data_IF_435259993326
#
_entry.id   IF_435259993326
#
_cell.length_a   1.000
_cell.length_b   1.000
_cell.length_c   1.000
_cell.angle_alpha   90.00
_cell.angle_beta   90.00
_cell.angle_gamma   90.00
#
_symmetry.space_group_name_H-M   'P 1'
#
loop_
_entity.id
_entity.type
_entity.pdbx_description
1 polymer ?
#
# COMPACT_ATOMS: atom_id res chain seq x y z
N UNK A 1 83.22 17.28 6.39
CA UNK A 1 82.44 17.26 7.56
C UNK A 1 80.66 17.15 7.06
N UNK A 2 79.83 16.01 6.15
CA UNK A 2 79.09 16.62 5.42
C UNK A 2 77.47 16.00 6.99
N UNK A 3 76.94 17.00 6.90
CA UNK A 3 75.84 17.06 7.47
C UNK A 3 74.47 16.89 7.12
N UNK A 4 73.99 15.55 6.67
CA UNK A 4 72.42 14.84 6.06
C UNK A 4 70.97 15.17 6.87
N UNK A 5 70.84 16.49 6.56
CA UNK A 5 69.12 16.60 6.92
C UNK A 5 68.65 15.26 6.41
N UNK A 6 67.38 14.35 7.39
CA UNK A 6 66.71 13.22 6.83
C UNK A 6 65.10 14.29 7.41
N UNK A 7 64.68 14.38 5.68
CA UNK A 7 63.08 15.27 6.11
C UNK A 7 62.44 13.69 6.54
N UNK A 8 61.36 14.15 7.39
CA UNK A 8 60.39 12.91 7.48
C UNK A 8 59.28 13.83 7.02
N UNK A 9 58.80 13.27 5.72
CA UNK A 9 57.30 13.71 5.67
C UNK A 9 56.20 12.93 6.29
N UNK A 10 55.55 13.18 7.02
CA UNK A 10 54.19 12.64 7.65
C UNK A 10 53.45 12.33 6.50
N UNK A 11 53.09 11.35 6.16
CA UNK A 11 51.85 10.89 5.04
C UNK A 11 50.32 10.56 5.86
N UNK A 12 49.92 11.72 6.32
CA UNK A 12 48.34 12.32 6.86
C UNK A 12 47.72 11.65 5.74
N UNK A 13 46.93 9.80 6.30
CA UNK A 13 46.27 9.20 5.76
C UNK A 13 44.66 9.15 6.56
N UNK A 14 43.55 10.12 5.33
CA UNK A 14 42.14 10.40 5.61
C UNK A 14 41.65 8.88 4.81
N UNK A 15 41.38 8.74 6.69
CA UNK A 15 40.64 7.68 6.43
C UNK A 15 39.06 7.87 6.16
N UNK A 16 38.31 8.63 4.99
CA UNK A 16 37.06 8.55 4.64
C UNK A 16 36.18 7.69 4.76
N UNK A 17 35.65 7.37 6.05
CA UNK A 17 34.18 6.80 6.45
C UNK A 17 33.15 6.87 5.62
N UNK A 18 33.22 5.80 4.82
CA UNK A 18 31.95 5.92 4.18
C UNK A 18 30.56 5.67 4.72
N UNK A 19 30.17 6.55 5.95
CA UNK A 19 28.82 5.91 6.60
C UNK A 19 27.80 5.32 5.48
N UNK A 20 27.73 4.40 5.08
CA UNK A 20 27.16 3.43 4.71
C UNK A 20 25.44 3.52 6.11
N UNK A 21 24.69 4.67 5.40
CA UNK A 21 23.42 4.70 5.90
C UNK A 21 22.60 3.94 5.34
N UNK A 22 22.59 2.86 6.82
CA UNK A 22 21.25 1.82 5.93
C UNK A 22 20.40 2.26 5.98
N UNK A 23 19.59 2.54 4.19
CA UNK A 23 18.39 2.90 4.11
C UNK A 23 17.87 1.80 5.04
N UNK A 24 16.88 1.99 5.86
CA UNK A 24 15.63 1.30 6.60
C UNK A 24 14.74 1.20 5.56
N UNK A 25 14.88 -0.14 4.63
CA UNK A 25 14.23 -0.78 3.55
C UNK A 25 12.21 -0.70 4.86
N UNK A 26 11.69 0.23 4.23
CA UNK A 26 10.06 0.32 4.73
C UNK A 26 9.51 -1.05 3.81
N UNK A 27 8.50 -1.52 4.69
CA UNK A 27 8.11 -2.71 4.26
C UNK A 27 7.27 -2.19 3.11
N UNK A 28 6.29 -3.26 2.34
CA UNK A 28 5.74 -2.42 1.24
C UNK A 28 4.52 -1.77 1.60
N UNK A 29 4.38 -0.61 0.95
CA UNK A 29 3.81 0.32 1.91
C UNK A 29 2.70 0.29 1.71
N UNK A 30 1.60 -0.62 0.47
CA UNK A 30 -0.19 -0.89 0.53
C UNK A 30 -0.18 -1.69 2.11
N UNK A 31 0.74 -2.53 2.36
CA UNK A 31 0.80 -4.04 3.48
C UNK A 31 1.26 -3.13 4.77
N UNK A 32 2.10 -2.50 5.00
CA UNK A 32 3.44 -2.41 5.98
C UNK A 32 2.66 -1.48 6.81
N UNK A 33 2.08 -0.71 6.52
CA UNK A 33 1.42 0.87 7.25
C UNK A 33 -0.16 1.17 7.15
N UNK A 34 -0.46 0.92 8.12
CA UNK A 34 -2.01 1.20 8.36
C UNK A 34 -2.18 2.63 8.05
N UNK A 35 -3.29 2.86 7.44
CA UNK A 35 -3.98 4.12 6.98
C UNK A 35 -4.99 4.87 8.33
N UNK A 36 -4.36 6.28 8.45
CA UNK A 36 -5.30 6.78 9.42
C UNK A 36 -6.62 7.02 8.39
N UNK A 37 -7.63 6.81 9.25
CA UNK A 37 -8.85 7.04 8.79
C UNK A 37 -10.00 7.86 9.48
N UNK A 38 -10.79 7.92 9.03
CA UNK A 38 -12.35 8.99 9.57
C UNK A 38 -12.96 8.51 11.07
N UNK A 39 -12.62 9.61 11.92
CA UNK A 39 -13.48 8.63 13.04
C UNK A 39 -14.78 8.05 12.93
N UNK A 40 -14.69 7.17 13.33
CA UNK A 40 -15.86 6.21 14.00
C UNK A 40 -15.99 5.31 12.07
N UNK A 41 -15.25 5.85 11.09
CA UNK A 41 -14.96 5.24 9.88
C UNK A 41 -15.27 3.51 10.08
N UNK A 42 -16.61 2.88 9.16
CA UNK A 42 -16.64 1.65 9.46
C UNK A 42 -15.68 0.71 8.61
N UNK A 43 -14.98 -0.22 9.74
CA UNK A 43 -13.64 -0.78 9.02
C UNK A 43 -14.07 -2.36 9.24
N UNK A 44 -13.49 -2.77 8.84
CA UNK A 44 -13.25 -4.33 9.27
C UNK A 44 -12.21 -4.51 10.68
N UNK A 45 -12.87 -5.24 11.51
CA UNK A 45 -12.40 -5.78 13.06
C UNK A 45 -11.10 -5.36 12.90
N UNK A 46 -10.12 -5.15 14.47
CA UNK A 46 -8.97 -5.15 14.15
C UNK A 46 -8.42 -5.48 15.52
N UNK A 47 -7.30 -6.02 16.01
CA UNK A 47 -6.79 -6.01 17.50
C UNK A 47 -6.65 -4.86 17.99
N UNK A 48 -7.67 -4.87 18.98
CA UNK A 48 -7.73 -3.23 19.97
C UNK A 48 -6.21 -3.50 20.15
N UNK A 49 -6.27 -1.70 20.71
CA UNK A 49 -4.80 -1.14 20.58
C UNK A 49 -3.52 -1.51 19.70
N UNK A 50 -3.22 -2.66 19.32
CA UNK A 50 -2.51 -3.23 18.04
C UNK A 50 -1.92 -2.03 17.48
N UNK A 51 -0.73 -1.48 17.74
CA UNK A 51 0.03 -0.63 16.50
C UNK A 51 0.68 -1.63 15.34
N UNK A 52 0.49 -3.24 15.51
CA UNK A 52 1.21 -4.11 14.96
C UNK A 52 -0.04 -3.92 13.86
N UNK A 53 0.78 -3.73 12.16
CA UNK A 53 0.09 -3.82 11.15
C UNK A 53 -0.72 -5.13 10.77
N UNK A 54 0.32 -6.27 11.06
CA UNK A 54 -0.18 -7.72 11.08
C UNK A 54 -0.72 -8.65 12.06
N UNK A 55 -1.77 -7.66 12.64
CA UNK A 55 -2.39 -8.00 14.14
C UNK A 55 -3.86 -8.41 14.06
N UNK A 56 -4.41 -9.14 12.96
CA UNK A 56 -5.86 -8.89 12.64
C UNK A 56 -6.69 -9.31 14.55
N UNK A 57 -7.81 -8.85 14.48
CA UNK A 57 -8.52 -9.66 15.56
C UNK A 57 -9.06 -11.30 15.10
N UNK A 58 -8.22 -11.94 15.69
CA UNK A 58 -8.97 -13.37 16.06
C UNK A 58 -10.09 -13.81 16.28
N UNK A 59 -11.18 -12.78 17.31
CA UNK A 59 -12.32 -13.42 17.29
C UNK A 59 -13.04 -13.11 16.30
N UNK A 60 -12.65 -12.22 14.87
CA UNK A 60 -13.75 -11.81 13.30
C UNK A 60 -13.91 -13.29 13.08
N UNK A 61 -14.96 -13.63 12.30
CA UNK A 61 -15.33 -14.42 11.33
C UNK A 61 -14.84 -14.79 10.27
N UNK A 62 -13.94 -14.73 9.81
CA UNK A 62 -13.37 -15.09 8.57
C UNK A 62 -14.23 -15.27 6.73
N UNK A 63 -15.12 -16.70 7.53
CA UNK A 63 -16.56 -16.55 6.70
C UNK A 63 -17.10 -15.84 6.12
N UNK A 64 -17.39 -14.30 6.61
CA UNK A 64 -17.95 -13.05 6.48
C UNK A 64 -17.17 -12.32 5.39
N UNK A 65 -15.91 -12.26 5.49
CA UNK A 65 -14.83 -11.44 4.65
C UNK A 65 -14.89 -11.50 3.78
N UNK A 66 -15.79 -11.51 2.74
CA UNK A 66 -16.08 -11.13 0.93
C UNK A 66 -17.28 -10.32 1.54
N UNK A 67 -18.37 -10.64 1.78
CA UNK A 67 -19.78 -9.41 2.16
C UNK A 67 -18.73 -8.73 2.96
N UNK A 68 -18.81 -8.32 3.97
CA UNK A 68 -18.28 -7.52 4.70
C UNK A 68 -17.11 -6.81 4.09
N UNK A 69 -15.91 -7.14 3.18
CA UNK A 69 -15.56 -6.30 2.64
C UNK A 69 -16.09 -5.58 1.86
N UNK A 70 -17.14 -6.39 0.71
CA UNK A 70 -17.67 -5.79 -0.28
C UNK A 70 -18.83 -4.47 0.44
N UNK A 71 -19.36 -5.23 1.75
CA UNK A 71 -20.78 -3.90 2.33
C UNK A 71 -19.63 -2.45 2.72
N UNK A 72 -18.53 -2.45 3.16
CA UNK A 72 -17.81 -1.28 3.27
C UNK A 72 -16.68 -0.65 2.47
N UNK A 73 -16.92 -1.13 1.13
CA UNK A 73 -16.41 -0.72 -0.29
C UNK A 73 -18.01 0.04 -1.30
N UNK A 74 -18.61 0.58 0.00
CA UNK A 74 -19.65 1.18 0.01
C UNK A 74 -19.19 2.25 -1.56
N UNK A 75 -20.55 2.99 -1.76
CA UNK A 75 -20.19 4.55 -2.77
C UNK A 75 -19.72 5.46 -1.61
N UNK A 76 -20.44 5.58 -0.95
CA UNK A 76 -20.00 6.90 0.19
C UNK A 76 -18.64 6.52 1.10
N UNK A 77 -18.44 5.18 0.63
CA UNK A 77 -16.81 5.29 1.44
C UNK A 77 -15.19 6.14 1.03
N UNK A 78 -15.04 6.70 1.75
CA UNK A 78 -13.69 7.68 1.48
C UNK A 78 -12.78 6.51 0.73
N UNK A 79 -11.79 6.97 -0.54
CA UNK A 79 -10.87 6.26 -0.62
C UNK A 79 -9.66 5.76 0.17
N UNK A 80 -9.56 6.59 1.53
CA UNK A 80 -8.28 6.22 2.81
C UNK A 80 -9.05 5.02 3.18
N UNK A 81 -10.18 5.15 3.70
CA UNK A 81 -11.05 4.05 4.58
C UNK A 81 -11.00 2.85 3.42
N UNK A 82 -11.23 3.08 2.12
CA UNK A 82 -11.02 1.90 1.47
C UNK A 82 -9.96 1.03 1.62
N UNK A 83 -9.11 2.04 1.35
CA UNK A 83 -7.14 1.32 1.24
C UNK A 83 -7.03 0.92 2.48
N UNK A 84 -7.69 0.93 3.60
CA UNK A 84 -7.67 0.22 5.50
C UNK A 84 -8.41 -0.87 4.80
N UNK A 85 -9.81 -0.66 5.05
CA UNK A 85 -10.08 -2.33 4.87
C UNK A 85 -9.29 -3.18 3.79
N UNK A 86 -9.40 -2.88 2.12
CA UNK A 86 -8.42 -3.68 1.62
C UNK A 86 -7.16 -4.13 1.90
N UNK A 87 -6.50 -3.49 2.92
CA UNK A 87 -5.28 -3.97 3.76
C UNK A 87 -5.77 -5.14 4.72
N UNK A 88 -6.29 -4.55 5.48
CA UNK A 88 -7.35 -5.54 6.62
C UNK A 88 -7.58 -7.03 6.01
N UNK A 89 -8.60 -6.76 5.01
CA UNK A 89 -9.01 -7.75 4.02
C UNK A 89 -7.94 -8.65 3.65
N UNK A 90 -6.76 -7.74 3.27
CA UNK A 90 -5.50 -9.23 2.24
C UNK A 90 -5.06 -9.75 3.51
N UNK A 91 -4.71 -9.37 4.71
CA UNK A 91 -4.16 -9.88 5.79
C UNK A 91 -5.17 -10.84 5.87
N UNK A 92 -6.48 -10.17 6.82
CA UNK A 92 -7.75 -11.80 6.89
C UNK A 92 -7.38 -12.32 5.67
N UNK A 93 -7.57 -12.69 4.41
CA UNK A 93 -7.09 -13.48 3.54
C UNK A 93 -5.96 -14.21 3.39
N UNK A 94 -4.63 -13.90 4.15
CA UNK A 94 -3.62 -14.90 3.60
C UNK A 94 -3.72 -15.99 4.29
N UNK A 95 -4.12 -16.76 5.32
CA UNK A 95 -3.85 -17.88 5.31
C UNK A 95 -5.35 -19.08 4.61
N UNK A 96 -6.68 -18.58 3.81
CA UNK A 96 -6.87 -19.11 3.10
C UNK A 96 -6.73 -18.45 1.36
N UNK A 97 -6.27 -19.13 0.42
CA UNK A 97 -6.27 -18.73 -0.83
C UNK A 97 -7.36 -18.37 -1.53
N UNK A 98 -8.35 -19.89 -1.31
CA UNK A 98 -9.78 -19.51 -1.84
C UNK A 98 -10.61 -18.27 -1.64
N UNK A 99 -10.17 -17.76 -0.42
CA UNK A 99 -11.09 -16.83 0.45
C UNK A 99 -10.43 -15.14 -0.37
N UNK A 100 -9.18 -15.52 -0.44
CA UNK A 100 -8.61 -14.56 -1.39
C UNK A 100 -8.65 -14.22 -2.74
N UNK A 101 -9.01 -15.21 -3.26
CA UNK A 101 -9.61 -15.30 -4.71
C UNK A 101 -10.89 -15.22 -4.72
N UNK A 102 -12.07 -15.65 -4.39
CA UNK A 102 -13.05 -15.24 -4.25
C UNK A 102 -13.47 -13.57 -3.61
N UNK A 103 -12.39 -13.31 -3.01
CA UNK A 103 -12.63 -11.37 -2.76
C UNK A 103 -12.12 -10.96 -3.79
N UNK A 104 -11.12 -11.28 -4.21
CA UNK A 104 -10.55 -10.14 -5.83
C UNK A 104 -11.56 -10.61 -6.77
N UNK A 105 -11.69 -12.04 -7.01
CA UNK A 105 -12.73 -11.93 -8.08
C UNK A 105 -14.46 -11.01 -7.72
N UNK A 106 -14.51 -11.03 -6.97
CA UNK A 106 -16.04 -10.38 -6.56
C UNK A 106 -16.02 -9.01 -6.60
N UNK A 107 -14.83 -8.21 -5.91
CA UNK A 107 -13.93 -7.02 -6.56
C UNK A 107 -13.84 -6.67 -8.08
N UNK A 108 -13.15 -7.68 -8.55
CA UNK A 108 -13.09 -7.74 -10.59
C UNK A 108 -14.59 -7.73 -10.37
N UNK A 109 -15.73 -8.32 -10.43
CA UNK A 109 -16.83 -8.07 -11.16
C UNK A 109 -17.50 -7.15 -10.94
N UNK A 110 -17.18 -6.24 -10.13
CA UNK A 110 -17.94 -4.83 -9.67
C UNK A 110 -17.45 -4.01 -11.40
N UNK A 111 -16.84 -3.82 -11.58
CA UNK A 111 -15.84 -3.40 -12.84
C UNK A 111 -16.67 -3.81 -14.40
N UNK A 112 -17.22 -4.65 -13.80
CA UNK A 112 -18.32 -5.09 -15.24
C UNK A 112 -19.45 -4.93 -15.55
N UNK A 113 -20.03 -4.81 -14.01
CA UNK A 113 -21.51 -4.05 -14.09
C UNK A 113 -21.74 -2.94 -14.50
N UNK A 114 -23.02 -2.42 -14.85
CA UNK A 114 -22.96 -0.86 -15.62
C UNK A 114 -22.99 -0.41 -14.10
N UNK A 115 -21.98 0.94 -14.24
CA UNK A 115 -21.92 1.82 -12.42
C UNK A 115 -23.62 2.51 -12.82
N UNK A 116 -23.45 3.37 -11.63
CA UNK A 116 -24.77 4.33 -11.25
C UNK A 116 -24.35 5.94 -12.18
N UNK A 117 -23.47 5.92 -11.94
CA UNK A 117 -22.45 6.93 -12.10
C UNK A 117 -20.86 6.86 -12.29
N UNK A 118 -20.16 8.02 -12.53
CA UNK A 118 -19.05 7.59 -12.83
C UNK A 118 -17.91 7.93 -12.19
N UNK A 119 -18.74 8.15 -10.47
CA UNK A 119 -17.79 7.99 -9.88
C UNK A 119 -18.18 6.78 -8.69
N UNK A 120 -19.10 6.11 -9.05
CA UNK A 120 -19.45 4.81 -9.28
C UNK A 120 -18.37 3.87 -9.79
N UNK A 121 -18.16 4.20 -10.95
CA UNK A 121 -16.91 3.09 -11.99
C UNK A 121 -15.61 3.60 -11.55
N UNK A 122 -15.23 4.79 -11.45
CA UNK A 122 -14.46 4.96 -10.82
C UNK A 122 -13.78 4.31 -9.33
N UNK A 123 -14.70 4.39 -8.75
CA UNK A 123 -14.56 3.11 -6.70
C UNK A 123 -14.29 2.16 -7.61
N UNK A 124 -15.04 1.14 -8.51
CA UNK A 124 -15.06 -0.36 -9.04
C UNK A 124 -13.90 -0.49 -9.16
N UNK A 125 -13.01 0.35 -10.21
CA UNK A 125 -11.98 0.46 -11.02
C UNK A 125 -10.76 0.56 -10.00
N UNK A 126 -10.51 1.29 -9.19
CA UNK A 126 -9.76 1.86 -7.87
C UNK A 126 -10.15 0.51 -7.00
N UNK A 127 -10.74 0.33 -6.64
CA UNK A 127 -10.94 -0.80 -5.73
C UNK A 127 -10.52 -2.19 -5.65
N UNK A 128 -10.80 -2.56 -7.62
CA UNK A 128 -10.10 -3.99 -8.00
C UNK A 128 -8.21 -3.67 -8.48
N UNK A 129 -7.95 -2.69 -8.64
CA UNK A 129 -6.16 -2.52 -8.66
C UNK A 129 -5.75 -2.09 -7.71
N UNK A 130 -6.26 -1.79 -6.61
CA UNK A 130 -5.48 -1.32 -5.50
C UNK A 130 -5.30 -3.24 -4.70
N UNK A 131 -6.63 -3.66 -4.40
CA UNK A 131 -6.56 -5.10 -4.18
C UNK A 131 -5.33 -6.26 -4.70
N UNK A 132 -5.64 -6.19 -6.10
CA UNK A 132 -4.47 -6.35 -6.93
C UNK A 132 -3.25 -6.47 -6.51
N UNK A 133 -2.77 -5.15 -6.29
CA UNK A 133 -1.60 -4.88 -5.31
C UNK A 133 -1.04 -4.68 -4.33
N UNK A 134 -1.94 -4.62 -3.22
CA UNK A 134 -2.18 -5.02 -2.10
C UNK A 134 -1.46 -6.61 -2.04
N UNK A 135 -2.02 -7.94 -2.36
CA UNK A 135 -2.28 -8.67 -2.94
C UNK A 135 -0.59 -9.07 -3.28
N UNK A 136 -0.22 -8.77 -4.40
CA UNK A 136 1.18 -8.68 -4.66
C UNK A 136 2.24 -8.34 -3.82
N UNK A 137 1.91 -7.29 -3.38
CA UNK A 137 3.08 -6.70 -1.72
C UNK A 137 3.20 -7.82 -0.94
N UNK A 138 1.77 -8.17 -0.69
CA UNK A 138 2.17 -9.39 0.70
C UNK A 138 2.62 -10.00 0.07
N UNK A 139 2.68 -10.70 -1.68
CA UNK A 139 3.66 -11.77 -1.87
C UNK A 139 5.18 -11.98 -1.77
N UNK A 140 5.36 -10.46 -2.01
CA UNK A 140 6.57 -9.90 -1.99
C UNK A 140 6.99 -10.10 -0.41
N UNK A 141 6.38 -9.89 0.96
CA UNK A 141 6.80 -10.22 1.82
C UNK A 141 7.12 -11.31 2.40
N UNK A 142 6.41 -12.44 1.81
CA UNK A 142 7.13 -14.02 2.00
C UNK A 142 7.85 -14.02 1.36
N UNK A 143 7.83 -14.02 -0.27
CA UNK A 143 9.29 -13.71 -0.98
C UNK A 143 10.36 -13.35 -0.43
N UNK A 144 10.48 -12.03 0.59
CA UNK A 144 11.98 -11.65 1.14
C UNK A 144 11.78 -12.38 2.36
N UNK A 145 11.10 -13.18 3.13
CA UNK A 145 11.16 -13.98 4.25
C UNK A 145 11.24 -12.72 5.62
N UNK A 146 10.15 -11.71 4.96
CA UNK A 146 10.01 -10.75 5.92
C UNK A 146 8.86 -11.11 7.18
N UNK A 147 8.08 -12.53 6.69
CA UNK A 147 7.20 -13.34 7.70
C UNK A 147 7.33 -14.26 7.65
N UNK A 148 6.93 -15.21 8.43
CA UNK A 148 7.31 -16.86 8.52
C UNK A 148 6.05 -17.13 7.55
N UNK A 149 7.08 -18.08 6.67
CA UNK A 149 5.50 -18.78 5.69
C UNK A 149 4.53 -19.40 6.23
N UNK A 150 3.66 -19.02 6.19
CA UNK A 150 2.49 -19.62 6.46
C UNK A 150 1.60 -20.19 5.42
N UNK A 151 2.23 -21.28 5.34
CA UNK A 151 2.13 -22.09 3.79
C UNK A 151 2.81 -22.01 2.64
N UNK A 152 2.37 -22.53 1.30
CA UNK A 152 2.96 -22.53 0.28
C UNK A 152 2.53 -21.60 -0.59
N UNK A 153 2.30 -20.46 -0.05
CA UNK A 153 1.45 -19.26 -0.84
C UNK A 153 2.75 -18.16 -1.71
N UNK A 154 2.85 -18.53 -2.81
CA UNK A 154 3.82 -17.64 -3.29
C UNK A 154 2.78 -16.18 -4.40
N UNK A 155 1.36 -16.57 -4.38
CA UNK A 155 0.56 -15.55 -4.57
C UNK A 155 -0.86 -15.56 -4.20
N UNK A 156 -1.89 -14.32 -3.69
CA UNK A 156 -2.78 -14.25 -3.35
C UNK A 156 -3.44 -13.85 -4.58
N UNK A 157 -3.07 -13.72 -5.72
CA UNK A 157 -3.74 -13.51 -7.19
C UNK A 157 -3.72 -14.81 -7.86
N UNK A 158 -5.13 -14.95 -8.12
CA UNK A 158 -5.51 -16.11 -9.16
C UNK A 158 -5.11 -16.25 -10.11
N UNK A 159 -4.47 -17.37 -10.85
CA UNK A 159 -3.97 -17.27 -12.25
C UNK A 159 -4.77 -16.89 -13.06
N UNK A 160 -5.85 -16.49 -13.21
CA UNK A 160 -7.31 -15.94 -14.14
C UNK A 160 -7.26 -14.74 -14.00
N UNK A 161 -6.36 -14.08 -13.17
CA UNK A 161 -5.94 -12.74 -12.69
C UNK A 161 -4.81 -12.31 -12.65
N UNK A 162 -3.65 -13.19 -13.13
CA UNK A 162 -2.49 -12.26 -12.80
C UNK A 162 -2.35 -11.11 -13.76
N UNK A 163 -2.59 -11.00 -15.15
CA UNK A 163 -2.56 -10.39 -16.16
C UNK A 163 -3.22 -8.59 -15.76
N UNK A 164 -3.91 -8.85 -14.92
CA UNK A 164 -4.01 -7.38 -14.37
C UNK A 164 -3.16 -6.56 -14.10
N UNK A 165 -3.33 -5.55 -14.21
CA UNK A 165 -2.35 -4.18 -14.50
C UNK A 165 -3.02 -3.52 -12.86
N UNK A 166 -2.53 -3.53 -11.73
CA UNK A 166 -3.40 -2.95 -10.87
C UNK A 166 -3.20 -1.77 -10.63
N UNK A 167 -1.88 -1.29 -11.32
CA UNK A 167 -1.53 0.70 -11.42
C UNK A 167 -2.27 0.93 -12.61
N UNK A 168 -2.63 0.42 -13.56
CA UNK A 168 -3.50 1.03 -14.54
C UNK A 168 -4.81 0.68 -14.65
N UNK A 169 -5.42 0.09 -13.46
CA UNK A 169 -6.76 -0.01 -13.31
C UNK A 169 -7.03 1.34 -12.57
N UNK A 170 -5.75 1.65 -10.86
CA UNK A 170 -6.11 3.34 -10.77
C UNK A 170 -5.76 4.50 -11.55
N UNK A 171 -5.52 4.25 -12.43
CA UNK A 171 -4.92 4.84 -13.57
C UNK A 171 -6.44 5.16 -14.32
N UNK A 172 -6.92 4.35 -14.75
CA UNK A 172 -8.31 4.62 -14.85
C UNK A 172 -9.24 5.18 -14.27
N UNK A 173 -9.78 4.87 -12.83
CA UNK A 173 -10.13 5.28 -11.96
C UNK A 173 -9.96 6.88 -11.56
N UNK A 174 -8.52 7.84 -11.76
CA UNK A 174 -7.72 9.21 -11.70
C UNK A 174 -8.76 9.49 -12.36
N UNK A 175 -8.86 9.32 -14.01
CA UNK A 175 -9.23 9.80 -15.10
C UNK A 175 -10.74 10.31 -14.91
N UNK A 176 -11.60 8.95 -13.92
CA UNK A 176 -13.37 8.91 -14.36
C UNK A 176 -13.28 10.11 -12.64
N UNK A 177 -12.66 10.19 -11.73
CA UNK A 177 -13.01 10.78 -11.05
C UNK A 177 -11.73 12.11 -9.98
N UNK A 178 -12.23 12.78 -10.92
CA UNK A 178 -11.16 14.08 -10.70
C UNK A 178 -11.33 14.92 -9.34
N UNK A 179 -12.62 14.84 -8.62
CA UNK A 179 -12.53 15.34 -7.17
C UNK A 179 -11.80 14.80 -6.53
N UNK A 180 -11.57 12.93 -6.34
CA UNK A 180 -10.60 12.41 -5.31
C UNK A 180 -9.41 11.94 -6.05
N UNK A 181 -8.89 13.40 -6.64
CA UNK A 181 -7.68 13.02 -7.49
C UNK A 181 -6.43 12.88 -6.74
N UNK A 182 -5.84 13.92 -5.37
CA UNK A 182 -5.57 13.92 -4.62
C UNK A 182 -4.92 12.10 -3.57
N UNK A 183 -6.32 12.03 -3.46
CA UNK A 183 -6.49 10.46 -2.85
C UNK A 183 -5.79 10.02 -3.75
N UNK A 184 -6.33 9.22 -4.82
CA UNK A 184 -6.07 8.62 -5.85
C UNK A 184 -4.85 8.92 -6.59
N UNK A 185 -3.89 9.74 -6.83
CA UNK A 185 -2.38 9.66 -6.49
C UNK A 185 -1.66 9.90 -4.92
N UNK A 186 -2.21 9.78 -3.85
CA UNK A 186 -1.44 8.69 -3.39
C UNK A 186 -1.62 7.06 -3.40
N UNK A 187 -2.34 6.97 -3.31
CA UNK A 187 -2.70 5.40 -3.44
C UNK A 187 -1.65 5.03 -4.83
N UNK A 188 -1.77 5.78 -6.09
CA UNK A 188 -0.96 5.50 -6.87
C UNK A 188 0.56 5.38 -6.79
N UNK A 189 0.99 6.94 -5.88
CA UNK A 189 2.35 6.17 -5.43
C UNK A 189 3.12 5.32 -4.73
N UNK A 190 1.95 4.60 -3.64
CA UNK A 190 2.21 3.36 -2.87
C UNK A 190 2.36 1.87 -3.74
N UNK A 191 2.05 2.17 -5.09
CA UNK A 191 2.25 1.09 -5.85
C UNK A 191 2.95 1.39 -7.17
N UNK A 192 3.37 2.72 -7.56
CA UNK A 192 4.50 2.99 -8.69
C UNK A 192 6.14 2.65 -7.86
N UNK A 193 6.39 2.75 -8.98
CA UNK A 193 7.99 2.32 -8.83
C UNK A 193 8.81 4.16 -8.91
N UNK A 194 9.32 4.58 -8.77
CA UNK A 194 10.50 5.83 -9.27
C UNK A 194 11.01 5.60 -10.89
N UNK A 195 10.75 6.54 -11.54
CA UNK A 195 10.37 8.50 -10.98
C UNK A 195 9.17 8.79 -10.89
N UNK A 196 8.22 7.24 -10.98
CA UNK A 196 6.26 8.00 -10.70
C UNK A 196 5.81 7.88 -9.43
N UNK A 197 6.19 7.25 -8.59
CA UNK A 197 6.20 7.60 -6.92
C UNK A 197 6.39 8.97 -6.59
N UNK A 198 7.44 9.35 -6.78
CA UNK A 198 7.84 11.15 -6.58
C UNK A 198 6.18 11.89 -7.08
N UNK A 199 6.17 11.51 -8.67
CA UNK A 199 5.30 12.92 -8.70
C UNK A 199 4.12 12.05 -8.52
N UNK A 200 3.23 11.32 -8.24
CA UNK A 200 2.34 11.11 -7.79
C UNK A 200 2.20 11.49 -6.21
N UNK A 201 3.73 11.27 -5.77
CA UNK A 201 3.27 11.85 -4.40
C UNK A 201 3.13 13.28 -4.18
N UNK A 202 4.02 14.07 -4.88
CA UNK A 202 3.68 15.60 -4.98
C UNK A 202 2.48 15.94 -5.35
N UNK A 203 1.81 15.19 -6.43
CA UNK A 203 0.29 15.57 -6.79
C UNK A 203 -0.82 15.53 -5.43
N UNK A 204 -0.11 14.14 -4.90
CA UNK A 204 -1.39 14.20 -3.61
C UNK A 204 -1.28 14.88 -2.37
N UNK A 205 0.66 15.39 -2.12
CA UNK A 205 1.00 16.63 -1.59
C UNK A 205 -0.01 17.80 -1.80
N UNK A 206 -0.09 18.21 -3.13
CA UNK A 206 0.01 19.80 -3.92
C UNK A 206 -1.60 19.26 -3.62
N UNK A 207 -2.40 18.48 -3.58
CA UNK A 207 -3.70 18.35 -3.41
C UNK A 207 -4.58 18.13 -1.97
N UNK A 208 -3.86 17.77 -1.17
CA UNK A 208 -4.08 17.86 0.32
C UNK A 208 -4.68 18.92 0.72
N UNK A 209 -5.44 19.16 1.58
CA UNK A 209 -6.34 20.33 2.36
C UNK A 209 -5.27 19.98 3.78
N UNK A 210 -4.78 21.00 4.06
CA UNK A 210 -4.63 21.07 5.57
C UNK A 210 -5.19 20.42 6.84
N UNK A 211 -4.69 19.91 7.48
CA UNK A 211 -5.29 18.95 8.78
C UNK A 211 -6.40 17.71 7.72
N UNK A 212 -6.46 18.02 6.48
CA UNK A 212 -6.89 16.33 5.81
C UNK A 212 -6.82 15.19 6.06
N UNK A 213 -7.10 14.29 6.23
CA UNK A 213 -7.09 12.83 6.09
C UNK A 213 -5.62 12.67 5.12
N UNK A 214 -5.72 12.46 4.25
CA UNK A 214 -4.22 12.66 3.22
C UNK A 214 -3.60 12.92 4.18
N UNK A 215 -3.79 14.34 4.29
CA UNK A 215 -2.28 15.62 4.81
C UNK A 215 -2.05 14.78 6.30
N UNK A 216 -2.60 14.32 7.05
CA UNK A 216 -2.09 12.93 7.99
C UNK A 216 -1.37 11.69 7.66
N UNK A 217 -2.01 11.34 6.64
CA UNK A 217 -1.34 9.76 5.97
C UNK A 217 0.13 9.96 5.53
N UNK A 218 -0.03 11.23 4.66
CA UNK A 218 0.91 11.51 3.89
C UNK A 218 2.39 11.55 4.96
N UNK A 219 2.47 12.78 6.44
CA UNK A 219 3.38 12.96 7.20
C UNK A 219 3.86 11.55 7.03
N UNK A 220 3.63 10.47 6.97
CA UNK A 220 4.09 8.84 7.20
C UNK A 220 4.90 8.37 6.33
N UNK A 221 5.21 9.41 4.93
CA UNK A 221 5.33 9.17 3.72
C UNK A 221 6.95 10.28 3.45
N UNK A 222 7.03 11.09 4.25
CA UNK A 222 7.84 11.69 4.67
C UNK A 222 8.15 12.77 3.26
N UNK A 223 6.83 13.13 2.78
CA UNK A 223 6.57 13.78 1.57
C UNK A 223 6.77 15.90 1.97
N UNK A 224 7.99 15.71 1.70
CA UNK A 224 8.84 17.22 1.85
C UNK A 224 8.58 18.27 0.79
#
# INVERSE_FOLDING_TARGET
>A
MFSTHRSFRFAAVLAAGLGLASVATAGPPLICHPFTTGAGAPLLPWAEGSKDWHLPDRAYDRANLVADTLRLLSADAPILDRMENMRRATIYAEENPATAAALLRAVVERTKTKPADARAEALAWFDAGYLVETYRQLGLIYEHGMLPAHGRWTSLVPAELTELDGYALVQKAVALAPESQAELDFASALMSREPLTETHMRRAASGAAAGSLLAQNLVHYDVR
#
